data_IF_048237729487
#
_entry.id   IF_048237729487
#
_cell.length_a   1.000
_cell.length_b   1.000
_cell.length_c   1.000
_cell.angle_alpha   90.00
_cell.angle_beta   90.00
_cell.angle_gamma   90.00
#
_symmetry.space_group_name_H-M   'P 1'
#
loop_
_entity.id
_entity.type
_entity.pdbx_description
1 polymer ?
#
# COMPACT_ATOMS: atom_id res chain seq x y z
N UNK A 1 -27.48 -25.33 13.95
CA UNK A 1 -27.33 -25.88 15.42
C UNK A 1 -27.72 -26.96 15.34
N UNK A 2 -27.04 -27.85 15.98
CA UNK A 2 -27.25 -29.31 16.66
C UNK A 2 -25.23 -30.06 17.18
N UNK A 3 -24.87 -29.80 17.81
CA UNK A 3 -24.36 -30.42 18.77
C UNK A 3 -22.67 -30.18 18.64
N UNK A 4 -22.26 -29.51 19.20
CA UNK A 4 -20.70 -29.10 19.85
C UNK A 4 -20.37 -30.38 20.43
N UNK A 5 -19.55 -31.50 19.94
CA UNK A 5 -19.00 -32.31 20.44
C UNK A 5 -17.61 -32.02 20.81
N UNK A 6 -16.78 -31.94 22.09
CA UNK A 6 -15.96 -31.84 22.33
C UNK A 6 -14.82 -33.56 22.01
N UNK A 7 -14.37 -33.59 21.37
CA UNK A 7 -12.90 -34.79 21.28
C UNK A 7 -11.80 -34.10 21.52
N UNK A 8 -11.63 -34.36 22.83
CA UNK A 8 -9.96 -34.81 23.08
C UNK A 8 -9.47 -36.38 22.79
N UNK A 9 -9.14 -36.68 21.26
CA UNK A 9 -8.09 -38.01 21.51
C UNK A 9 -6.86 -37.58 20.96
N UNK A 10 -6.28 -38.00 21.55
CA UNK A 10 -4.42 -37.67 21.28
C UNK A 10 -4.22 -38.91 20.15
N UNK A 11 -3.42 -38.38 19.22
CA UNK A 11 -3.12 -39.60 17.90
C UNK A 11 -1.42 -39.31 18.23
N UNK A 12 -0.79 -40.60 18.40
CA UNK A 12 0.24 -40.86 18.45
C UNK A 12 1.30 -41.50 17.01
N UNK A 13 1.09 -41.01 16.19
CA UNK A 13 1.85 -41.18 14.70
C UNK A 13 2.83 -39.92 14.11
N UNK A 14 3.65 -39.33 14.57
CA UNK A 14 4.11 -38.05 13.72
C UNK A 14 5.80 -38.32 14.60
N UNK A 15 6.71 -39.41 14.04
CA UNK A 15 7.84 -39.73 14.17
C UNK A 15 8.05 -40.67 12.73
N UNK A 16 8.72 -40.69 11.93
CA UNK A 16 9.19 -41.10 10.33
C UNK A 16 8.15 -41.20 9.44
N UNK A 17 8.75 -39.72 8.87
CA UNK A 17 8.28 -39.61 7.43
C UNK A 17 9.29 -38.52 6.97
N UNK A 18 10.02 -37.88 7.13
CA UNK A 18 11.57 -36.73 7.09
C UNK A 18 12.61 -37.27 6.56
N UNK A 19 12.61 -38.10 6.01
CA UNK A 19 13.99 -38.31 5.88
C UNK A 19 14.31 -39.30 4.12
N UNK A 20 14.10 -38.20 3.64
CA UNK A 20 15.14 -38.48 1.80
C UNK A 20 15.40 -36.85 1.28
N UNK A 21 16.37 -36.62 0.63
CA UNK A 21 17.00 -35.37 -0.14
C UNK A 21 16.35 -34.15 0.46
N UNK A 22 17.10 -33.46 1.51
CA UNK A 22 18.17 -32.66 1.46
C UNK A 22 19.47 -32.73 2.06
N UNK A 23 20.36 -31.74 1.16
CA UNK A 23 21.52 -31.28 1.32
C UNK A 23 21.67 -31.17 2.82
N UNK A 24 22.70 -31.21 3.67
CA UNK A 24 22.41 -31.16 5.01
C UNK A 24 22.88 -29.50 5.35
N UNK A 25 22.26 -28.48 5.89
CA UNK A 25 22.82 -27.33 5.99
C UNK A 25 24.36 -27.75 7.35
N UNK A 26 25.30 -27.19 7.05
CA UNK A 26 26.17 -27.09 8.13
C UNK A 26 25.64 -26.67 9.61
N UNK A 27 26.38 -27.32 10.78
CA UNK A 27 26.03 -27.16 12.18
C UNK A 27 26.03 -25.64 12.73
N UNK A 28 24.94 -24.80 14.08
CA UNK A 28 24.89 -24.01 14.22
C UNK A 28 25.66 -23.59 15.02
N UNK A 29 26.95 -23.01 14.64
CA UNK A 29 28.52 -22.31 15.25
C UNK A 29 29.05 -21.59 14.50
N UNK A 30 28.27 -20.77 13.71
CA UNK A 30 28.71 -19.03 13.12
C UNK A 30 28.10 -18.31 13.55
N UNK A 31 28.95 -16.98 13.93
CA UNK A 31 28.70 -15.99 14.73
C UNK A 31 27.43 -15.19 14.33
N UNK A 32 26.41 -14.78 15.16
CA UNK A 32 25.47 -14.24 15.16
C UNK A 32 26.14 -12.58 14.50
N UNK A 33 25.83 -12.55 13.18
CA UNK A 33 26.58 -11.21 12.98
C UNK A 33 25.98 -10.26 13.64
N UNK A 34 27.12 -9.17 13.51
CA UNK A 34 26.84 -7.46 14.32
C UNK A 34 25.92 -6.78 13.52
N UNK A 35 25.71 -7.59 11.87
CA UNK A 35 24.76 -6.62 11.26
C UNK A 35 23.12 -6.89 11.57
N UNK A 36 22.79 -8.20 12.02
CA UNK A 36 21.92 -8.46 11.91
C UNK A 36 21.02 -8.11 13.70
N UNK A 37 22.02 -7.97 14.54
CA UNK A 37 21.76 -7.29 15.74
C UNK A 37 21.25 -6.07 15.95
N UNK A 38 22.17 -5.30 15.18
CA UNK A 38 22.05 -3.73 14.75
C UNK A 38 20.55 -3.37 13.67
N UNK A 39 20.35 -4.17 12.71
CA UNK A 39 19.13 -3.88 12.16
C UNK A 39 17.61 -4.17 13.05
N UNK A 40 17.89 -5.20 14.40
CA UNK A 40 16.84 -5.59 15.42
C UNK A 40 16.75 -4.45 16.38
N UNK A 41 17.83 -3.86 16.56
CA UNK A 41 17.83 -2.63 17.31
C UNK A 41 17.46 -1.08 16.42
N UNK A 42 17.68 -1.03 15.54
CA UNK A 42 17.05 -0.18 14.51
C UNK A 42 15.36 -0.72 14.26
N UNK A 43 14.94 -1.14 14.35
CA UNK A 43 13.64 -1.75 14.38
C UNK A 43 12.91 -1.54 15.98
N UNK A 44 13.83 -1.93 16.57
CA UNK A 44 13.09 -1.72 17.71
C UNK A 44 13.05 -0.47 18.48
N UNK A 45 14.17 0.40 18.62
CA UNK A 45 14.06 1.70 18.34
C UNK A 45 12.61 2.21 17.48
N UNK A 46 12.50 2.14 16.20
CA UNK A 46 11.84 2.88 15.04
C UNK A 46 10.47 2.64 15.61
N UNK A 47 10.25 1.25 16.35
CA UNK A 47 8.81 0.86 16.77
C UNK A 47 8.81 1.39 18.18
N UNK A 48 9.45 1.93 19.09
CA UNK A 48 9.25 3.10 20.35
C UNK A 48 8.79 4.12 19.85
N UNK A 49 8.94 4.52 18.18
CA UNK A 49 8.18 5.78 17.88
C UNK A 49 6.32 5.79 17.43
N UNK A 50 6.36 4.21 18.11
CA UNK A 50 4.65 4.28 17.63
C UNK A 50 4.20 5.43 18.42
N UNK A 51 3.03 5.95 17.66
CA UNK A 51 2.34 6.75 19.15
C UNK A 51 1.36 5.70 19.56
N UNK A 52 1.35 5.56 20.29
CA UNK A 52 -0.08 4.64 21.40
C UNK A 52 -1.50 5.48 20.81
N UNK A 53 -2.54 4.26 21.05
CA UNK A 53 -3.41 4.92 20.64
C UNK A 53 -4.38 5.92 21.14
N UNK A 54 -3.44 6.02 22.69
CA UNK A 54 -3.48 7.75 23.19
C UNK A 54 -3.57 8.95 22.73
N UNK A 55 -2.62 8.94 21.95
CA UNK A 55 -1.69 9.78 21.47
C UNK A 55 -2.70 10.29 20.08
N UNK A 56 -3.23 9.17 19.60
CA UNK A 56 -4.14 9.14 17.93
C UNK A 56 -5.30 9.71 18.45
N UNK A 57 -5.57 9.02 20.18
CA UNK A 57 -6.74 9.99 20.70
C UNK A 57 -6.74 11.60 20.98
N UNK A 58 -5.84 11.91 21.21
CA UNK A 58 -4.65 13.29 22.09
C UNK A 58 -5.05 14.09 20.59
N UNK A 59 -4.25 13.26 19.27
CA UNK A 59 -4.38 14.41 18.08
C UNK A 59 -6.12 14.36 17.28
N UNK A 60 -7.02 13.19 17.87
CA UNK A 60 -8.69 13.68 18.02
C UNK A 60 -8.97 15.01 18.47
N UNK A 61 -8.51 15.01 19.92
CA UNK A 61 -8.93 15.88 20.23
C UNK A 61 -8.21 17.43 20.66
N UNK A 62 -7.16 17.20 20.29
CA UNK A 62 -5.83 18.41 19.63
C UNK A 62 -6.46 18.44 18.34
N UNK A 63 -7.19 19.23 17.40
CA UNK A 63 -7.83 19.83 16.67
C UNK A 63 -7.20 21.12 16.97
N UNK A 64 -5.61 21.03 17.00
CA UNK A 64 -4.56 22.34 16.76
C UNK A 64 -4.19 22.06 15.42
N UNK A 65 -4.47 23.34 14.68
CA UNK A 65 -3.83 23.71 13.52
C UNK A 65 -3.27 22.78 12.51
N UNK A 66 -4.40 21.76 11.48
CA UNK A 66 -3.89 20.81 11.03
C UNK A 66 -2.68 21.16 9.86
N UNK A 67 -2.40 22.60 9.39
CA UNK A 67 -1.69 23.32 9.23
C UNK A 67 -0.29 23.11 9.76
N UNK A 68 0.14 23.46 10.90
CA UNK A 68 0.98 23.01 12.07
C UNK A 68 1.53 21.46 12.01
N UNK A 69 0.83 20.83 11.44
CA UNK A 69 1.60 19.31 10.86
C UNK A 69 2.39 19.46 10.23
N UNK A 70 2.30 19.75 9.40
CA UNK A 70 2.86 20.57 8.21
C UNK A 70 4.10 21.27 8.28
N UNK A 71 3.72 22.13 8.44
CA UNK A 71 5.11 22.85 9.31
C UNK A 71 5.84 22.47 10.13
N UNK A 72 5.53 21.63 11.30
CA UNK A 72 6.31 20.02 12.30
C UNK A 72 6.96 19.17 10.96
N UNK A 73 6.44 19.23 9.83
CA UNK A 73 7.45 17.96 9.13
C UNK A 73 8.12 18.78 8.31
N UNK A 74 7.88 20.08 7.71
CA UNK A 74 9.02 21.05 7.22
C UNK A 74 10.28 20.86 8.14
N UNK A 75 9.50 21.43 9.89
CA UNK A 75 11.09 22.11 10.78
C UNK A 75 11.99 20.49 10.88
N UNK A 76 11.10 18.77 11.12
CA UNK A 76 11.52 17.58 10.79
C UNK A 76 12.31 17.58 9.56
N UNK A 77 12.26 18.09 8.54
CA UNK A 77 13.11 18.17 7.03
C UNK A 77 13.93 18.58 7.65
N UNK A 78 14.31 19.91 8.01
CA UNK A 78 15.26 21.34 8.06
C UNK A 78 16.11 20.13 9.30
N UNK A 79 15.89 19.84 10.36
CA UNK A 79 16.44 19.10 11.26
C UNK A 79 17.24 17.44 11.28
N UNK A 80 16.56 16.74 9.79
CA UNK A 80 17.54 15.94 8.91
C UNK A 80 18.80 16.45 8.50
N UNK A 81 18.64 17.66 8.17
CA UNK A 81 19.74 18.04 7.05
C UNK A 81 19.28 18.21 5.52
N UNK A 82 17.96 18.38 5.33
CA UNK A 82 17.20 18.66 4.22
C UNK A 82 16.53 19.87 4.34
N UNK A 83 16.42 20.37 2.68
CA UNK A 83 15.78 21.04 3.25
C UNK A 83 14.32 20.71 2.00
N UNK A 84 13.08 21.50 2.04
CA UNK A 84 11.93 21.37 0.88
C UNK A 84 12.28 20.85 -0.11
N UNK A 85 13.53 21.99 -0.85
CA UNK A 85 13.82 22.37 -2.01
C UNK A 85 14.69 21.10 -2.65
N UNK A 86 15.26 20.42 -1.42
CA UNK A 86 15.84 19.12 -2.40
C UNK A 86 15.39 17.77 -2.80
N UNK A 87 13.67 18.08 -2.15
CA UNK A 87 12.96 16.68 -2.69
C UNK A 87 12.48 16.97 -4.10
N UNK A 88 12.52 18.27 -4.65
CA UNK A 88 12.26 18.94 -5.93
C UNK A 88 12.78 17.93 -6.91
N UNK A 89 14.47 17.56 -6.05
CA UNK A 89 15.23 16.57 -7.23
C UNK A 89 14.69 15.13 -7.34
N UNK A 90 14.10 14.90 -6.99
CA UNK A 90 12.86 13.38 -6.64
C UNK A 90 12.02 13.43 -7.71
N UNK A 91 11.94 14.07 -8.73
CA UNK A 91 10.90 14.24 -9.88
C UNK A 91 9.60 13.45 -9.17
N UNK A 92 9.13 13.53 -8.24
CA UNK A 92 7.88 12.70 -7.41
C UNK A 92 6.56 12.63 -7.92
N UNK A 93 6.28 11.40 -8.39
CA UNK A 93 4.97 11.02 -8.47
C UNK A 93 4.04 10.89 -7.52
N UNK A 94 3.31 11.62 -6.83
CA UNK A 94 2.25 11.51 -5.75
C UNK A 94 0.78 10.73 -5.77
N UNK A 95 0.46 9.87 -4.89
CA UNK A 95 -0.73 9.54 -5.25
C UNK A 95 -1.37 9.56 -4.05
N UNK A 96 -2.92 9.47 -3.93
CA UNK A 96 -3.76 9.32 -2.82
C UNK A 96 -4.81 8.83 -3.40
N UNK A 97 -6.19 8.08 -2.58
CA UNK A 97 -6.87 7.75 -2.91
C UNK A 97 -7.37 6.81 -1.82
N UNK A 98 -8.43 6.17 -1.60
CA UNK A 98 -9.15 5.19 -0.61
C UNK A 98 -8.63 3.90 -0.20
N UNK A 99 -8.75 3.19 -2.21
CA UNK A 99 -8.39 2.12 -2.38
C UNK A 99 -7.57 1.92 -3.44
N UNK A 100 -6.67 1.55 -4.23
CA UNK A 100 -5.97 1.18 -5.08
C UNK A 100 -4.85 2.26 -5.21
N UNK A 101 -4.09 3.00 -4.12
CA UNK A 101 -3.12 3.75 -4.12
C UNK A 101 -1.64 3.03 -4.21
N UNK A 102 -1.86 1.72 -3.27
CA UNK A 102 -0.29 1.13 -3.43
C UNK A 102 -0.21 0.36 -5.15
N UNK A 103 -1.54 -0.17 -5.42
CA UNK A 103 -1.84 -0.94 -6.27
C UNK A 103 -1.09 0.00 -8.03
N UNK A 104 -1.83 1.33 -7.88
CA UNK A 104 -1.51 2.16 -8.76
C UNK A 104 0.08 2.50 -8.72
N UNK A 105 0.20 3.06 -7.50
CA UNK A 105 2.15 3.18 -7.08
C UNK A 105 3.09 1.97 -7.89
N UNK A 106 2.59 0.43 -7.81
CA UNK A 106 3.21 -0.38 -7.96
C UNK A 106 3.02 -0.66 -9.93
N UNK A 107 2.66 -0.24 -9.78
CA UNK A 107 2.40 -0.11 -11.64
C UNK A 107 2.65 0.72 -12.17
N UNK A 108 3.24 1.88 -11.30
CA UNK A 108 3.53 2.79 -11.71
C UNK A 108 5.41 3.01 -11.83
N UNK A 109 5.34 2.39 -10.92
CA UNK A 109 6.79 2.28 -10.44
C UNK A 109 7.31 1.07 -11.40
N UNK A 110 6.84 -0.04 -11.97
CA UNK A 110 7.05 -1.31 -11.95
C UNK A 110 7.41 -1.05 -13.65
N UNK A 111 6.47 0.38 -14.54
CA UNK A 111 6.28 0.24 -16.00
C UNK A 111 7.21 1.50 -16.06
N UNK A 112 7.63 2.71 -15.14
CA UNK A 112 8.50 3.45 -15.07
C UNK A 112 10.14 2.80 -15.14
N UNK A 113 10.29 1.89 -14.62
CA UNK A 113 11.57 0.92 -14.29
C UNK A 113 11.59 -0.15 -15.11
N UNK A 114 10.36 -0.13 -16.02
CA UNK A 114 11.19 -0.98 -17.63
C UNK A 114 11.31 0.50 -18.60
N UNK A 115 11.53 1.52 -18.43
CA UNK A 115 11.56 2.07 -18.92
C UNK A 115 13.53 2.83 -18.89
N UNK A 116 14.07 1.96 -17.85
CA UNK A 116 15.57 2.14 -17.84
C UNK A 116 15.95 2.93 -16.15
N UNK A 117 14.97 3.30 -15.43
CA UNK A 117 14.74 4.60 -14.53
C UNK A 117 15.51 4.09 -13.26
N UNK A 118 16.08 4.33 -12.57
CA UNK A 118 16.48 4.52 -11.20
C UNK A 118 15.12 4.84 -10.40
N UNK A 119 14.30 3.96 -10.17
CA UNK A 119 13.03 4.05 -8.88
C UNK A 119 13.15 4.14 -7.61
N UNK A 120 12.51 5.10 -6.83
CA UNK A 120 12.32 4.97 -5.45
C UNK A 120 11.16 4.94 -5.45
N UNK A 121 10.64 4.25 -4.57
CA UNK A 121 8.84 3.78 -4.22
C UNK A 121 8.96 3.69 -2.49
N UNK A 122 7.89 4.46 -2.23
CA UNK A 122 7.00 4.55 -0.83
C UNK A 122 6.46 4.46 -0.65
N UNK A 123 5.49 3.53 0.51
CA UNK A 123 4.08 2.55 0.26
C UNK A 123 3.94 2.63 2.06
N UNK A 124 2.45 2.86 2.61
CA UNK A 124 1.97 2.20 3.43
C UNK A 124 1.07 1.35 3.04
N UNK A 125 0.76 0.47 4.37
CA UNK A 125 1.64 -0.06 5.32
C UNK A 125 2.20 -1.19 4.79
N UNK A 126 3.33 -2.01 5.64
CA UNK A 126 4.17 -2.71 5.03
C UNK A 126 3.37 -3.74 5.31
N UNK A 127 3.53 -5.49 4.45
CA UNK A 127 2.62 -6.75 5.04
C UNK A 127 3.84 -7.84 5.59
N UNK A 128 5.28 -7.31 5.22
CA UNK A 128 5.66 -8.42 6.57
C UNK A 128 6.67 -7.78 7.24
N UNK A 129 7.70 -6.96 6.71
CA UNK A 129 8.85 -6.37 7.38
C UNK A 129 8.67 -4.83 7.03
N UNK A 130 9.06 -3.81 7.63
CA UNK A 130 9.08 -2.44 7.56
C UNK A 130 9.96 -1.89 6.64
N UNK A 131 10.98 -2.62 6.31
CA UNK A 131 12.01 -2.59 4.51
C UNK A 131 11.28 -2.26 3.49
N UNK A 132 9.83 -3.13 3.31
CA UNK A 132 9.11 -3.00 2.30
C UNK A 132 8.76 -1.50 2.34
N UNK A 133 8.47 -0.49 2.78
CA UNK A 133 8.05 0.70 2.71
C UNK A 133 8.63 1.41 1.86
N UNK A 134 9.94 1.10 1.82
CA UNK A 134 11.13 2.00 0.88
C UNK A 134 12.12 1.20 -0.06
N UNK A 135 10.95 1.29 -1.01
CA UNK A 135 12.35 0.00 -2.14
C UNK A 135 12.47 1.30 -3.18
N UNK A 136 14.11 0.39 -3.61
CA UNK A 136 14.57 0.82 -4.34
C UNK A 136 14.65 -0.33 -5.89
N UNK A 137 13.84 0.36 -7.31
CA UNK A 137 14.28 -0.62 -8.19
C UNK A 137 13.37 -1.65 -7.78
N UNK A 138 12.00 -1.41 -7.36
CA UNK A 138 11.10 -2.81 -6.96
C UNK A 138 11.26 -3.33 -5.79
N UNK A 139 12.76 -3.38 -5.15
CA UNK A 139 13.00 -4.35 -3.91
C UNK A 139 13.07 -3.34 -2.67
N UNK A 140 12.41 -3.71 -1.81
CA UNK A 140 12.86 -3.25 -0.19
C UNK A 140 14.39 -3.12 -0.04
N UNK A 141 14.56 -2.05 0.65
CA UNK A 141 16.20 -1.55 0.92
C UNK A 141 16.88 -2.90 1.15
N UNK A 142 17.57 -3.24 1.76
CA UNK A 142 18.65 -4.30 2.52
C UNK A 142 18.92 -3.99 4.16
N UNK A 143 18.88 -4.85 4.80
CA UNK A 143 19.00 -4.58 6.23
C UNK A 143 19.89 -3.70 6.69
N UNK A 144 21.04 -3.66 5.73
CA UNK A 144 22.63 -2.71 6.18
C UNK A 144 22.13 -1.35 5.42
N UNK A 145 21.39 -1.30 4.69
CA UNK A 145 21.17 0.32 3.83
C UNK A 145 19.81 0.85 5.24
N UNK A 146 19.47 -0.10 5.14
CA UNK A 146 18.08 0.27 6.52
C UNK A 146 18.81 0.80 7.73
N UNK A 147 19.46 -0.01 8.11
CA UNK A 147 20.26 0.31 9.37
C UNK A 147 21.16 1.49 9.34
N UNK A 148 21.86 1.58 8.20
CA UNK A 148 22.41 2.98 8.25
C UNK A 148 21.48 4.50 7.80
N UNK A 149 20.84 4.14 7.03
CA UNK A 149 19.77 5.28 6.75
C UNK A 149 18.97 5.36 8.15
N UNK A 150 18.73 4.73 8.73
CA UNK A 150 17.57 4.88 9.93
C UNK A 150 18.76 5.34 10.88
N UNK A 151 19.88 4.93 11.81
CA UNK A 151 20.57 5.53 11.87
C UNK A 151 21.42 6.99 12.13
N UNK A 152 21.49 7.28 11.12
CA UNK A 152 22.27 8.18 10.55
C UNK A 152 21.16 9.66 10.56
N UNK A 153 20.15 9.17 10.43
CA UNK A 153 18.72 10.21 10.34
C UNK A 153 18.23 10.41 11.74
N UNK A 154 18.22 8.99 12.95
CA UNK A 154 18.11 9.46 14.41
C UNK A 154 19.32 9.89 15.18
N UNK A 155 20.42 9.64 15.09
CA UNK A 155 21.04 10.48 15.87
C UNK A 155 21.16 12.07 15.09
N UNK A 156 20.92 12.38 13.89
CA UNK A 156 20.75 13.70 13.44
C UNK A 156 20.06 14.30 13.74
N UNK A 157 18.88 14.35 14.20
CA UNK A 157 17.36 14.36 14.29
C UNK A 157 17.77 14.28 16.27
N UNK A 158 18.41 13.86 16.76
CA UNK A 158 18.40 13.81 18.51
C UNK A 158 19.76 15.32 18.54
N UNK A 159 20.48 15.31 17.57
CA UNK A 159 21.56 16.27 17.76
C UNK A 159 21.48 17.67 17.60
N UNK A 160 20.16 17.56 16.84
CA UNK A 160 19.65 18.97 16.36
C UNK A 160 18.26 19.41 16.72
N UNK A 161 17.79 18.58 18.39
CA UNK A 161 17.62 18.89 19.26
C UNK A 161 17.48 19.92 20.10
N UNK A 162 16.91 21.27 19.88
CA UNK A 162 16.97 22.55 20.14
C UNK A 162 16.37 22.44 21.75
N UNK A 163 16.39 22.70 22.69
CA UNK A 163 16.07 23.01 24.09
C UNK A 163 14.94 23.77 23.78
N UNK A 164 14.80 24.76 22.96
CA UNK A 164 13.77 26.09 23.01
C UNK A 164 13.24 25.49 21.71
N UNK A 165 12.92 24.54 20.65
CA UNK A 165 11.79 23.80 20.40
C UNK A 165 11.35 22.65 21.56
N UNK A 166 9.73 22.98 21.41
CA UNK A 166 9.05 21.91 22.36
C UNK A 166 8.78 20.44 21.22
N UNK A 167 9.65 20.24 20.07
CA UNK A 167 9.49 19.05 19.26
C UNK A 167 10.49 17.68 19.22
N UNK A 168 9.17 17.39 19.91
CA UNK A 168 10.25 15.54 20.24
C UNK A 168 10.25 14.96 18.86
N UNK A 169 11.01 13.75 18.71
CA UNK A 169 11.36 13.01 17.76
C UNK A 169 10.43 12.44 16.97
N UNK A 170 10.54 12.32 15.70
CA UNK A 170 9.55 12.28 14.71
C UNK A 170 8.14 10.85 15.02
N UNK A 171 7.43 11.09 15.08
CA UNK A 171 6.43 9.95 14.96
C UNK A 171 6.57 9.08 13.75
N UNK A 172 6.37 7.40 14.03
CA UNK A 172 6.71 6.18 13.31
C UNK A 172 6.36 6.58 11.83
N UNK A 173 4.90 7.23 11.46
CA UNK A 173 5.23 7.50 10.26
C UNK A 173 6.07 8.80 9.30
N UNK A 174 6.25 9.76 10.27
CA UNK A 174 7.10 10.90 9.75
C UNK A 174 8.36 10.43 9.89
N UNK A 175 8.79 9.59 10.48
CA UNK A 175 10.75 9.47 10.53
C UNK A 175 10.41 8.74 9.61
N UNK A 176 9.92 7.77 9.17
CA UNK A 176 9.82 6.58 7.85
C UNK A 176 9.71 7.71 6.65
N UNK A 177 9.12 8.44 6.58
CA UNK A 177 8.92 9.14 5.49
C UNK A 177 10.33 10.34 5.26
N UNK A 178 10.24 10.94 5.96
CA UNK A 178 12.04 11.45 6.00
C UNK A 178 12.89 10.82 6.19
N UNK A 179 13.04 9.39 6.39
CA UNK A 179 13.88 7.83 6.01
C UNK A 179 13.92 7.26 4.56
N UNK A 180 12.71 8.10 3.75
CA UNK A 180 12.11 7.51 2.51
C UNK A 180 13.02 8.70 1.53
N UNK A 181 12.95 10.23 1.73
CA UNK A 181 13.31 10.98 1.14
C UNK A 181 14.87 11.00 1.24
N UNK A 182 15.84 10.91 2.48
CA UNK A 182 17.08 10.83 2.92
C UNK A 182 17.51 9.54 1.70
N UNK A 183 16.68 8.49 2.16
CA UNK A 183 17.76 6.90 0.78
C UNK A 183 17.26 7.29 -0.52
N UNK A 184 16.15 8.21 -1.01
CA UNK A 184 16.36 8.13 -2.45
C UNK A 184 17.22 9.34 -3.30
N UNK A 185 17.22 10.59 -2.00
CA UNK A 185 18.33 11.20 -2.58
C UNK A 185 19.61 10.95 -2.38
N UNK A 186 20.39 10.11 -1.21
CA UNK A 186 21.49 9.44 -1.40
C UNK A 186 21.89 8.12 -2.53
N UNK A 187 20.37 7.64 -2.76
CA UNK A 187 20.65 6.85 -3.93
C UNK A 187 20.86 7.18 -5.21
N UNK A 188 20.15 8.88 -5.65
CA UNK A 188 20.19 9.38 -6.12
C UNK A 188 19.41 8.53 -7.60
N UNK A 189 17.70 8.11 -7.12
CA UNK A 189 17.03 8.02 -7.55
C UNK A 189 16.61 9.00 -9.15
N UNK A 190 16.05 8.35 -10.20
CA UNK A 190 15.92 9.32 -11.08
C UNK A 190 13.98 9.29 -10.69
N UNK A 191 13.26 8.89 -10.08
CA UNK A 191 12.30 9.20 -10.01
C UNK A 191 11.57 8.55 -8.28
N UNK A 192 10.61 9.29 -7.76
CA UNK A 192 10.17 8.64 -6.37
C UNK A 192 8.75 8.07 -6.57
N UNK A 193 8.15 7.43 -6.37
CA UNK A 193 6.70 7.28 -6.46
C UNK A 193 6.32 7.16 -4.90
N UNK A 194 5.02 8.44 -4.69
CA UNK A 194 5.31 8.55 -3.20
C UNK A 194 3.52 8.12 -2.64
N UNK A 195 2.95 7.37 -2.14
CA UNK A 195 1.76 6.97 -1.94
C UNK A 195 1.63 8.11 -0.43
N UNK A 196 0.53 8.54 -0.42
CA UNK A 196 -0.02 9.56 0.77
C UNK A 196 -0.43 8.50 1.74
N UNK A 197 -0.07 8.34 2.95
CA UNK A 197 -0.50 7.45 4.26
C UNK A 197 -2.34 7.65 4.35
N UNK A 198 -2.62 8.63 5.03
CA UNK A 198 -3.60 9.18 5.30
C UNK A 198 -4.02 10.62 4.88
N UNK A 199 -5.68 10.61 4.02
CA UNK A 199 -5.99 11.41 3.68
C UNK A 199 -5.29 12.61 2.23
N UNK A 200 -4.51 13.39 2.34
CA UNK A 200 -4.05 14.21 1.40
C UNK A 200 -3.24 15.81 1.77
N UNK A 201 -4.24 16.31 2.15
CA UNK A 201 -3.91 18.03 2.79
C UNK A 201 -3.21 18.19 3.45
N UNK A 202 -2.78 17.10 4.72
CA UNK A 202 -2.15 16.87 5.65
C UNK A 202 -1.48 16.24 6.13
N UNK A 203 -1.27 14.96 4.90
CA UNK A 203 -0.64 14.29 5.28
C UNK A 203 0.60 14.45 5.43
N UNK A 204 1.76 13.69 5.69
CA UNK A 204 2.76 14.03 6.19
C UNK A 204 4.00 14.44 4.73
N UNK A 205 3.45 13.30 3.54
CA UNK A 205 3.99 13.13 2.38
C UNK A 205 3.92 14.74 1.61
N UNK A 206 2.77 15.47 2.48
CA UNK A 206 1.92 16.17 1.45
C UNK A 206 3.31 17.88 1.61
N UNK A 207 4.18 18.39 2.12
CA UNK A 207 5.68 18.72 1.99
C UNK A 207 6.25 18.53 0.73
N UNK A 208 6.02 17.80 -0.11
CA UNK A 208 6.32 18.09 -1.46
C UNK A 208 5.50 19.01 -2.16
N UNK A 209 6.09 19.81 -2.83
CA UNK A 209 6.13 21.19 -3.20
C UNK A 209 5.93 21.11 -4.98
N UNK A 210 6.79 20.46 -5.51
CA UNK A 210 7.12 20.15 -7.31
C UNK A 210 6.79 18.62 -7.51
N UNK A 211 5.34 18.02 -7.07
CA UNK A 211 5.44 16.88 -7.90
C UNK A 211 5.11 16.65 -9.14
N UNK A 212 6.05 16.12 -10.37
CA UNK A 212 5.58 15.99 -11.19
C UNK A 212 4.15 15.52 -12.16
N UNK A 213 3.75 14.91 -11.33
CA UNK A 213 1.81 14.93 -11.14
C UNK A 213 1.19 13.99 -10.47
N UNK A 214 0.62 13.98 -9.93
CA UNK A 214 -0.16 13.90 -8.74
C UNK A 214 -1.79 13.03 -9.25
N UNK A 215 -1.75 11.58 -8.42
CA UNK A 215 -2.76 10.88 -8.79
C UNK A 215 -3.66 10.70 -7.96
N UNK A 216 -4.97 10.48 -8.23
CA UNK A 216 -6.19 10.00 -7.29
C UNK A 216 -7.04 8.60 -7.33
N UNK A 217 -6.67 7.18 -6.87
CA UNK A 217 -7.21 6.44 -7.33
C UNK A 217 -8.62 6.79 -6.50
N UNK A 218 -9.15 4.95 -6.09
CA UNK A 218 -11.06 4.98 -5.96
C UNK A 218 -10.92 5.75 -4.88
N UNK A 219 -11.92 6.18 -4.80
CA UNK A 219 -12.67 7.05 -3.40
C UNK A 219 -13.98 6.21 -2.80
N UNK A 220 -13.69 6.21 -1.21
CA UNK A 220 -14.68 5.34 -0.72
C UNK A 220 -14.72 6.10 0.62
N UNK A 221 -15.41 5.81 1.62
CA UNK A 221 -15.68 6.00 3.00
C UNK A 221 -14.85 5.07 3.67
N UNK A 222 -13.34 5.77 4.21
CA UNK A 222 -12.53 5.19 5.30
C UNK A 222 -11.74 6.32 6.17
N UNK A 223 -11.79 5.93 7.11
CA UNK A 223 -11.08 6.37 8.52
C UNK A 223 -11.93 7.47 8.70
N UNK A 224 -12.87 7.28 8.87
CA UNK A 224 -14.16 8.70 8.92
C UNK A 224 -13.68 9.35 9.95
N UNK A 225 -13.22 9.04 11.60
CA UNK A 225 -12.92 10.00 12.29
C UNK A 225 -11.62 10.45 11.95
N UNK A 226 -11.01 10.66 11.09
CA UNK A 226 -9.74 11.32 10.68
C UNK A 226 -10.33 12.74 9.37
N UNK A 227 -11.10 12.00 8.59
CA UNK A 227 -10.86 12.39 7.28
C UNK A 227 -12.45 13.08 6.67
N UNK A 228 -12.72 12.96 7.91
CA UNK A 228 -15.18 13.05 7.55
C UNK A 228 -15.79 12.02 7.12
N UNK A 229 -17.26 12.31 7.69
CA UNK A 229 -18.34 11.07 7.69
C UNK A 229 -19.06 11.09 6.66
N UNK A 230 -18.41 11.98 5.34
CA UNK A 230 -18.85 12.22 3.87
C UNK A 230 -18.02 11.99 2.82
N UNK A 231 -18.01 11.07 1.80
CA UNK A 231 -16.99 11.19 0.55
C UNK A 231 -16.77 12.63 0.29
N UNK A 232 -17.60 13.68 0.12
CA UNK A 232 -17.03 14.58 -0.06
C UNK A 232 -15.61 15.60 0.58
N UNK A 233 -15.73 15.28 2.01
CA UNK A 233 -14.91 15.60 3.49
C UNK A 233 -13.00 14.88 2.59
N UNK A 234 -13.89 13.62 2.40
CA UNK A 234 -12.42 12.01 2.33
C UNK A 234 -12.07 12.90 0.67
N UNK A 235 -12.66 13.49 -0.43
CA UNK A 235 -12.37 13.57 -2.00
C UNK A 235 -11.42 15.06 -1.77
N UNK A 236 -12.46 16.23 -0.25
CA UNK A 236 -11.67 17.26 -0.58
C UNK A 236 -10.13 17.04 0.24
N UNK A 237 -10.37 16.23 1.02
CA UNK A 237 -8.71 15.82 1.71
C UNK A 237 -7.79 15.09 0.89
N UNK A 238 -8.32 14.74 -0.07
CA UNK A 238 -7.63 13.74 -1.11
C UNK A 238 -6.88 14.69 -2.17
N UNK A 239 -7.38 15.26 -2.83
CA UNK A 239 -7.57 17.03 -3.35
C UNK A 239 -6.57 17.57 -3.01
N UNK A 240 -6.12 17.76 -1.50
CA UNK A 240 -5.30 18.81 -1.03
C UNK A 240 -3.40 18.24 -1.79
N UNK A 241 -3.13 17.14 -2.18
CA UNK A 241 -1.75 16.76 -2.80
C UNK A 241 -1.83 17.65 -4.05
N UNK A 242 -2.90 18.43 -4.76
CA UNK A 242 -2.78 19.30 -6.16
C UNK A 242 -1.83 20.08 -5.99
N UNK A 243 -1.24 20.82 -6.99
CA UNK A 243 -0.23 21.83 -6.89
C UNK A 243 -0.64 22.26 -7.87
N UNK A 244 -0.12 24.37 -7.84
CA UNK A 244 -0.47 24.62 -9.02
C UNK A 244 0.59 24.44 -10.22
N UNK A 245 -0.36 24.16 -11.26
CA UNK A 245 0.03 24.13 -12.97
C UNK A 245 0.44 22.25 -12.57
N UNK A 246 0.36 22.04 -11.68
CA UNK A 246 0.81 20.29 -12.30
C UNK A 246 -0.47 19.44 -12.74
N UNK A 247 -0.03 18.58 -13.38
CA UNK A 247 -1.19 17.89 -13.92
C UNK A 247 -1.88 16.79 -12.69
N UNK A 248 -2.76 16.72 -13.02
CA UNK A 248 -3.36 15.31 -11.69
C UNK A 248 -4.84 14.58 -12.67
N UNK A 249 -4.67 13.53 -12.47
CA UNK A 249 -5.15 12.11 -12.67
C UNK A 249 -5.92 11.58 -11.70
N UNK A 250 -7.43 11.36 -11.95
CA UNK A 250 -8.40 10.13 -10.72
C UNK A 250 -8.80 9.62 -11.93
N UNK A 251 -9.21 8.41 -11.16
CA UNK A 251 -10.03 7.22 -12.07
C UNK A 251 -11.61 8.13 -11.86
N UNK A 252 -12.70 6.76 -12.42
CA UNK A 252 -14.22 7.45 -12.31
C UNK A 252 -14.87 7.60 -10.41
N UNK A 253 -15.36 8.46 -10.33
CA UNK A 253 -15.74 8.56 -8.51
C UNK A 253 -17.17 9.04 -8.83
N UNK A 254 -18.00 8.85 -7.94
CA UNK A 254 -19.60 9.45 -7.33
C UNK A 254 -19.26 11.05 -7.82
N UNK A 255 -20.54 11.33 -8.42
CA UNK A 255 -20.49 12.90 -9.14
C UNK A 255 -20.40 13.96 -7.36
N UNK A 256 -20.53 13.80 -6.36
CA UNK A 256 -20.26 14.69 -5.53
C UNK A 256 -18.67 14.68 -5.41
N UNK A 257 -18.08 13.36 -4.56
CA UNK A 257 -16.96 13.90 -5.10
C UNK A 257 -15.86 14.34 -6.03
N UNK A 258 -16.49 13.97 -7.36
CA UNK A 258 -15.75 13.94 -8.30
C UNK A 258 -16.05 15.44 -8.33
N UNK A 259 -16.88 16.30 -8.47
CA UNK A 259 -17.21 17.79 -8.23
C UNK A 259 -16.10 18.42 -6.97
N UNK A 260 -16.21 17.67 -5.79
CA UNK A 260 -15.19 18.59 -4.73
C UNK A 260 -13.74 18.38 -5.47
N UNK A 261 -13.18 17.12 -6.27
CA UNK A 261 -11.65 17.52 -6.76
C UNK A 261 -11.68 18.64 -8.11
N UNK A 262 -13.04 18.22 -8.41
CA UNK A 262 -12.61 19.33 -9.78
C UNK A 262 -12.37 20.89 -8.98
N UNK A 263 -13.94 20.85 -8.56
CA UNK A 263 -13.39 22.52 -7.37
C UNK A 263 -11.77 22.84 -6.63
N UNK A 264 -11.57 21.85 -6.40
CA UNK A 264 -10.35 21.85 -5.74
C UNK A 264 -9.03 22.08 -7.03
N UNK A 265 -9.16 21.45 -7.88
CA UNK A 265 -8.29 21.64 -9.03
C UNK A 265 -8.29 23.07 -9.49
N UNK A 266 -9.43 23.88 -9.73
CA UNK A 266 -9.91 25.12 -10.22
C UNK A 266 -9.47 25.97 -9.65
N UNK A 267 -9.47 25.38 -8.10
CA UNK A 267 -8.98 26.60 -7.02
C UNK A 267 -7.67 27.19 -6.88
N UNK A 268 -6.68 25.94 -7.45
CA UNK A 268 -5.35 26.00 -7.23
C UNK A 268 -4.79 25.86 -8.66
N UNK A 269 -5.24 26.15 -9.93
CA UNK A 269 -4.81 26.31 -10.89
C UNK A 269 -3.86 24.66 -11.72
N UNK A 270 -4.65 23.82 -10.80
CA UNK A 270 -3.91 22.45 -11.11
C UNK A 270 -4.90 21.28 -12.65
N UNK A 271 -4.29 21.34 -13.43
CA UNK A 271 -5.23 20.67 -14.75
C UNK A 271 -5.73 19.06 -14.09
N UNK A 272 -6.60 18.94 -14.03
CA UNK A 272 -7.24 17.33 -13.32
C UNK A 272 -8.08 17.03 -14.70
N UNK A 273 -7.79 15.74 -15.04
CA UNK A 273 -8.39 15.04 -15.87
C UNK A 273 -8.67 13.34 -15.54
N UNK A 274 -9.92 13.08 -15.80
CA UNK A 274 -10.42 11.60 -15.62
C UNK A 274 -9.86 10.60 -16.94
N UNK A 275 -9.25 9.49 -16.38
CA UNK A 275 -8.69 8.49 -16.66
C UNK A 275 -9.63 8.14 -17.62
N UNK A 276 -9.23 7.74 -18.88
CA UNK A 276 -10.32 6.52 -19.74
C UNK A 276 -10.62 5.46 -18.90
N UNK A 277 -12.01 4.67 -19.42
CA UNK A 277 -11.46 2.94 -19.10
C UNK A 277 -10.18 2.42 -19.62
N UNK A 278 -9.72 1.24 -19.24
CA UNK A 278 -8.85 0.74 -19.45
C UNK A 278 -8.35 0.39 -21.27
N UNK A 279 -9.95 -0.06 -21.56
CA UNK A 279 -10.60 -0.72 -22.69
C UNK A 279 -10.66 0.12 -23.62
N UNK A 280 -10.34 1.34 -23.57
CA UNK A 280 -10.34 2.50 -24.68
C UNK A 280 -8.56 2.54 -24.83
N UNK A 281 -7.62 2.36 -23.86
CA UNK A 281 -6.24 1.59 -24.21
C UNK A 281 -5.71 0.70 -24.90
N UNK A 282 -6.67 -0.50 -24.89
CA UNK A 282 -6.57 -1.76 -25.29
C UNK A 282 -7.15 -1.65 -26.98
N UNK A 283 -7.95 -0.60 -27.89
CA UNK A 283 -8.11 -0.71 -28.62
C UNK A 283 -7.38 -0.74 -29.86
N UNK A 284 -7.51 -1.84 -31.14
CA UNK A 284 -6.50 -2.20 -31.99
C UNK A 284 -5.20 -3.24 -31.24
N UNK A 285 -5.51 -3.39 -30.39
CA UNK A 285 -4.32 -3.65 -29.96
C UNK A 285 -4.49 -5.30 -29.38
N UNK A 286 -3.75 -6.61 -28.69
CA UNK A 286 -4.19 -7.61 -27.75
C UNK A 286 -4.54 -6.80 -25.89
N UNK A 287 -5.22 -7.58 -25.72
CA UNK A 287 -6.03 -6.91 -24.22
C UNK A 287 -4.78 -7.02 -23.54
N UNK A 288 -4.47 -5.81 -22.49
CA UNK A 288 -3.45 -5.56 -21.49
C UNK A 288 -3.59 -6.43 -20.69
N UNK A 289 -2.30 -7.21 -20.64
CA UNK A 289 -2.48 -8.34 -19.06
C UNK A 289 -2.04 -7.87 -18.01
N UNK A 290 -2.20 -7.68 -16.90
CA UNK A 290 -2.33 -7.17 -15.69
C UNK A 290 -1.34 -8.50 -14.86
N UNK A 291 -0.44 -7.92 -14.20
CA UNK A 291 0.31 -9.32 -12.84
C UNK A 291 -0.61 -8.81 -11.64
N UNK A 292 -1.17 -8.05 -11.43
CA UNK A 292 -2.83 -8.10 -10.87
C UNK A 292 -3.90 -8.17 -10.55
N UNK A 293 -4.45 -9.26 -10.23
CA UNK A 293 -5.81 -9.79 -10.60
C UNK A 293 -6.97 -8.88 -10.28
N UNK A 294 -8.46 -9.09 -10.90
CA UNK A 294 -9.33 -8.83 -10.18
C UNK A 294 -9.96 -7.53 -11.14
N UNK A 295 -11.08 -7.18 -11.32
CA UNK A 295 -11.98 -6.20 -12.64
C UNK A 295 -11.04 -4.77 -12.02
N UNK A 296 -11.25 -4.21 -10.48
CA UNK A 296 -10.78 -3.05 -9.59
C UNK A 296 -9.29 -2.94 -9.94
N UNK A 297 -8.50 -3.84 -10.44
CA UNK A 297 -6.90 -3.53 -10.90
C UNK A 297 -6.95 -2.61 -12.35
N UNK A 298 -8.27 -3.30 -13.76
CA UNK A 298 -8.21 -2.38 -14.29
C UNK A 298 -7.98 -0.42 -13.75
N UNK A 299 -8.98 -0.13 -13.32
CA UNK A 299 -8.96 1.26 -13.45
C UNK A 299 -7.68 1.91 -12.55
N UNK A 300 -7.23 0.84 -11.54
CA UNK A 300 -5.52 1.14 -11.26
C UNK A 300 -4.45 1.08 -12.49
N UNK A 301 -4.47 -0.11 -12.89
CA UNK A 301 -4.10 0.01 -14.38
C UNK A 301 -4.26 1.35 -15.70
N UNK A 302 -5.05 1.60 -15.90
CA UNK A 302 -5.09 2.75 -16.11
C UNK A 302 -4.98 4.39 -15.81
N UNK A 303 -4.89 4.51 -14.23
CA UNK A 303 -4.46 5.29 -13.94
C UNK A 303 -2.94 5.18 -13.74
N UNK A 304 -2.12 4.47 -13.40
CA UNK A 304 -0.42 3.94 -13.61
C UNK A 304 -0.19 4.56 -15.14
N UNK A 305 -0.82 3.90 -16.00
CA UNK A 305 -0.47 4.29 -17.63
C UNK A 305 -0.73 5.72 -17.83
N UNK A 306 -1.47 6.50 -17.48
CA UNK A 306 -1.71 8.12 -17.63
C UNK A 306 -0.56 8.93 -16.39
N UNK A 307 -0.65 8.58 -14.96
CA UNK A 307 0.90 8.85 -14.41
C UNK A 307 2.42 8.69 -14.98
N UNK A 308 2.43 7.45 -15.43
CA UNK A 308 3.35 7.03 -16.02
C UNK A 308 4.06 7.91 -17.56
N UNK A 309 3.08 8.11 -18.10
CA UNK A 309 3.14 8.57 -19.56
C UNK A 309 3.52 10.41 -19.43
N UNK A 310 2.85 10.86 -18.33
CA UNK A 310 2.51 12.09 -18.02
C UNK A 310 3.89 12.40 -17.36
N UNK A 311 4.64 11.58 -16.72
CA UNK A 311 5.44 12.18 -15.98
C UNK A 311 6.86 11.24 -17.35
N UNK A 312 6.77 10.70 -17.99
CA UNK A 312 8.26 10.64 -19.04
C UNK A 312 7.26 12.10 -19.99
N UNK A 313 6.12 12.23 -20.47
CA UNK A 313 6.75 13.80 -21.60
C UNK A 313 6.80 14.54 -20.93
N UNK A 314 6.97 15.02 -19.51
CA UNK A 314 7.09 16.63 -18.56
C UNK A 314 9.04 16.13 -18.43
N UNK A 315 9.39 14.73 -18.55
CA UNK A 315 10.73 14.81 -18.34
C UNK A 315 11.58 14.54 -19.90
N UNK A 316 10.94 15.06 -20.94
CA UNK A 316 11.08 14.77 -22.64
C UNK A 316 12.08 13.47 -22.94
N UNK A 317 11.11 12.09 -22.10
CA UNK A 317 11.68 10.81 -22.70
C UNK A 317 10.58 10.58 -23.79
N UNK A 318 11.28 9.91 -24.39
CA UNK A 318 10.83 9.19 -25.85
C UNK A 318 10.09 8.40 -25.48
N UNK A 319 8.92 7.37 -26.65
CA UNK A 319 8.40 6.28 -26.70
C UNK A 319 7.48 6.38 -25.16
N UNK A 320 6.89 7.50 -25.69
CA UNK A 320 5.93 7.67 -24.30
C UNK A 320 4.14 7.16 -25.25
N UNK A 321 4.01 6.31 -25.89
CA UNK A 321 3.02 5.93 -26.71
C UNK A 321 2.80 7.02 -28.08
N UNK A 322 2.03 6.74 -29.19
CA UNK A 322 1.25 7.35 -29.87
C UNK A 322 -0.13 7.86 -29.36
N UNK A 323 -0.60 8.91 -29.42
CA UNK A 323 -1.47 9.55 -29.15
C UNK A 323 -2.73 8.97 -30.10
N UNK A 324 -4.06 8.56 -30.06
CA UNK A 324 -5.01 7.96 -30.85
C UNK A 324 -5.91 9.23 -31.00
N UNK A 325 -6.43 9.50 -32.12
CA UNK A 325 -7.49 10.50 -32.34
C UNK A 325 -8.62 10.52 -31.36
N UNK A 326 -8.57 11.59 -30.27
CA UNK A 326 -9.63 11.34 -29.17
C UNK A 326 -10.82 12.01 -30.01
N UNK A 327 -12.23 11.29 -29.56
CA UNK A 327 -13.40 11.82 -29.68
C UNK A 327 -13.46 12.63 -28.58
N UNK A 328 -13.74 14.28 -28.37
CA UNK A 328 -14.15 14.46 -27.31
C UNK A 328 -15.44 14.08 -26.74
N UNK A 329 -15.27 13.41 -25.63
CA UNK A 329 -16.22 12.77 -24.93
C UNK A 329 -16.79 14.23 -23.90
N UNK A 330 -17.69 15.15 -24.14
CA UNK A 330 -18.56 16.14 -23.51
C UNK A 330 -19.00 15.22 -22.77
N UNK A 331 -18.45 13.88 -21.39
CA UNK A 331 -19.42 14.34 -20.08
C UNK A 331 -19.39 15.35 -19.54
N UNK A 332 -20.07 16.33 -18.80
CA UNK A 332 -20.43 17.69 -17.93
C UNK A 332 -19.44 18.15 -16.99
N UNK A 333 -18.24 17.22 -16.45
CA UNK A 333 -17.94 16.98 -15.34
C UNK A 333 -16.07 17.06 -15.49
N UNK A 334 -15.38 16.54 -16.32
CA UNK A 334 -14.14 16.78 -16.22
C UNK A 334 -13.37 16.58 -17.73
N UNK A 335 -12.16 16.98 -18.12
CA UNK A 335 -11.40 16.80 -19.59
C UNK A 335 -11.28 15.28 -19.23
N UNK A 336 -11.52 14.72 -20.41
CA UNK A 336 -10.73 12.79 -20.55
C UNK A 336 -9.36 13.02 -20.53
N UNK A 337 -8.63 11.97 -19.91
CA UNK A 337 -7.03 12.16 -19.94
C UNK A 337 -7.17 11.47 -21.71
N UNK A 338 -5.78 12.03 -22.15
CA UNK A 338 -5.94 12.07 -23.32
C UNK A 338 -5.53 10.27 -23.88
N UNK A 339 -5.97 9.47 -24.79
CA UNK A 339 -5.96 7.53 -24.72
C UNK A 339 -5.00 7.76 -26.25
N UNK A 340 -3.87 6.55 -25.48
CA UNK A 340 -2.86 6.65 -26.71
C UNK A 340 -2.57 4.89 -26.40
N UNK A 341 -1.26 4.77 -27.22
CA UNK A 341 -1.70 3.12 -27.39
C UNK A 341 -0.06 2.83 -26.65
N UNK A 342 -0.20 2.13 -25.20
CA UNK A 342 0.36 2.02 -24.14
C UNK A 342 1.98 1.25 -25.42
N UNK A 343 2.93 1.36 -24.99
CA UNK A 343 4.24 0.88 -25.67
C UNK A 343 4.48 -0.23 -25.02
N UNK A 344 5.41 -1.21 -25.77
CA UNK A 344 5.66 -2.47 -25.11
C UNK A 344 5.80 -2.70 -23.61
N UNK A 345 7.10 -1.36 -23.32
CA UNK A 345 7.84 -1.42 -21.93
C UNK A 345 6.40 -1.36 -20.70
N UNK A 346 5.52 -0.05 -20.89
CA UNK A 346 4.53 0.07 -20.35
C UNK A 346 3.14 -1.16 -19.96
N UNK A 347 3.33 -2.31 -21.30
CA UNK A 347 2.73 -3.44 -21.33
C UNK A 347 3.48 -4.53 -20.59
N UNK A 348 4.81 -4.70 -20.27
CA UNK A 348 5.33 -5.37 -19.73
C UNK A 348 5.57 -5.15 -18.20
N UNK A 349 5.67 -3.79 -18.45
CA UNK A 349 5.22 -2.86 -16.54
C UNK A 349 4.02 -3.20 -16.12
N UNK A 350 2.78 -3.30 -16.44
CA UNK A 350 1.28 -3.86 -16.26
C UNK A 350 2.06 -5.22 -15.54
N UNK A 351 2.23 -6.20 -16.86
CA UNK A 351 2.29 -7.74 -16.41
C UNK A 351 2.94 -8.11 -15.43
N UNK A 352 4.45 -7.38 -15.57
CA UNK A 352 5.12 -8.28 -14.51
C UNK A 352 4.99 -7.37 -12.99
N UNK A 353 4.40 -6.64 -13.06
CA UNK A 353 3.98 -5.90 -11.53
C UNK A 353 3.35 -7.10 -10.66
N UNK A 354 4.36 -7.13 -9.64
CA UNK A 354 3.72 -7.27 -8.47
C UNK A 354 3.83 -6.74 -7.51
N UNK A 355 2.53 -7.68 -6.32
CA UNK A 355 2.17 -6.72 -5.12
C UNK A 355 1.60 -7.64 -3.76
N UNK A 356 2.63 -8.01 -3.22
CA UNK A 356 2.31 -8.76 -2.28
C UNK A 356 0.90 -8.76 -1.33
N UNK A 357 0.20 -9.73 -0.98
CA UNK A 357 -1.32 -9.82 -0.34
C UNK A 357 -2.20 -8.53 -1.00
N UNK A 358 -2.24 -8.71 -2.73
CA UNK A 358 -3.34 -8.30 -3.17
C UNK A 358 -3.54 -9.05 -4.24
N UNK A 359 -4.91 -9.54 -4.10
CA UNK A 359 -5.29 -10.55 -5.17
C UNK A 359 -4.29 -12.02 -5.65
N UNK A 360 -3.40 -12.31 -4.63
CA UNK A 360 -2.62 -13.22 -4.88
C UNK A 360 -2.36 -14.20 -4.66
N UNK A 361 -2.22 -15.04 -5.75
CA UNK A 361 -2.10 -16.97 -5.66
C UNK A 361 -0.62 -17.07 -5.85
N UNK A 362 -0.59 -18.39 -4.60
CA UNK A 362 0.62 -18.87 -4.29
C UNK A 362 0.27 -20.65 -4.32
N UNK A 363 1.09 -21.29 -5.04
CA UNK A 363 0.93 -22.40 -4.94
C UNK A 363 2.24 -23.63 -4.22
N UNK A 364 2.03 -24.46 -3.76
CA UNK A 364 2.87 -24.74 -2.74
C UNK A 364 2.56 -25.94 -2.53
N UNK A 365 2.94 -27.09 -3.38
CA UNK A 365 2.87 -28.62 -3.51
C UNK A 365 1.17 -28.72 -3.53
N UNK A 366 0.30 -29.86 -2.47
CA UNK A 366 -1.30 -29.02 -3.25
C UNK A 366 -1.94 -28.33 -2.93
N UNK A 367 -1.29 -27.32 -2.01
CA UNK A 367 -1.69 -26.49 -1.67
C UNK A 367 -2.12 -24.83 -2.83
N UNK A 368 -3.25 -24.33 -2.39
CA UNK A 368 -3.14 -23.07 -3.30
C UNK A 368 -3.63 -22.24 -2.58
N UNK A 369 -3.13 -21.14 -2.27
CA UNK A 369 -3.24 -19.89 -1.20
C UNK A 369 -3.79 -19.11 -2.33
N UNK A 370 -5.15 -18.34 -1.63
CA UNK A 370 -5.08 -16.71 -2.17
C UNK A 370 -5.46 -16.31 -0.74
N UNK A 371 -4.46 -15.03 -1.21
CA UNK A 371 -4.03 -14.20 -0.24
C UNK A 371 -4.54 -12.82 -0.50
N UNK A 372 -5.28 -11.96 0.20
CA UNK A 372 -5.60 -10.82 -0.05
C UNK A 372 -5.90 -9.80 1.61
N UNK A 373 -5.50 -9.14 1.46
CA UNK A 373 -5.59 -7.60 2.55
C UNK A 373 -6.97 -6.81 2.81
N UNK A 374 -7.96 -7.40 1.75
CA UNK A 374 -9.27 -6.67 1.79
C UNK A 374 -9.89 -6.89 3.59
N UNK A 375 -10.44 -5.30 3.55
CA UNK A 375 -10.65 -5.25 5.17
C UNK A 375 -11.82 -4.24 5.42
N UNK A 376 -12.71 -3.64 4.15
CA UNK A 376 -13.95 -3.13 3.76
C UNK A 376 -14.74 -3.95 3.20
N UNK A 377 -16.06 -3.59 3.45
CA UNK A 377 -16.76 -4.37 2.55
C UNK A 377 -16.89 -4.37 0.62
N UNK A 378 -16.35 -2.80 0.48
CA UNK A 378 -16.24 -2.93 -1.06
C UNK A 378 -15.11 -4.09 -1.27
N UNK A 379 -14.15 -3.78 -0.58
CA UNK A 379 -12.95 -4.64 -1.00
C UNK A 379 -13.01 -6.57 -0.73
N UNK A 380 -13.38 -6.72 0.20
CA UNK A 380 -14.46 -7.74 0.39
C UNK A 380 -14.75 -8.18 -0.55
N UNK A 381 -16.11 -7.48 -0.91
CA UNK A 381 -16.90 -8.04 -2.24
C UNK A 381 -16.00 -7.82 -3.50
N UNK A 382 -14.99 -7.28 -3.61
CA UNK A 382 -14.59 -6.98 -4.90
C UNK A 382 -13.25 -8.56 -5.10
N UNK A 383 -12.95 -8.96 -3.43
CA UNK A 383 -12.09 -10.36 -3.35
C UNK A 383 -12.85 -11.64 -3.91
N UNK A 384 -13.95 -11.32 -3.27
CA UNK A 384 -14.91 -12.45 -3.41
C UNK A 384 -15.34 -12.62 -5.31
N UNK A 385 -15.23 -11.75 -6.09
CA UNK A 385 -14.97 -11.96 -7.16
C UNK A 385 -14.20 -12.29 -8.01
N UNK A 386 -13.13 -11.73 -7.44
CA UNK A 386 -11.68 -11.93 -7.85
C UNK A 386 -11.41 -13.72 -7.78
N UNK A 387 -11.41 -14.55 -5.74
CA UNK A 387 -11.74 -15.37 -5.94
C UNK A 387 -12.64 -16.62 -6.37
N UNK A 388 -13.80 -16.04 -6.73
CA UNK A 388 -14.96 -17.13 -7.54
C UNK A 388 -14.25 -17.18 -9.13
N UNK A 389 -13.79 -16.12 -9.91
CA UNK A 389 -12.98 -15.77 -10.91
C UNK A 389 -11.60 -16.99 -11.04
N UNK A 390 -10.71 -16.75 -10.03
CA UNK A 390 -9.83 -17.36 -9.91
C UNK A 390 -9.65 -19.30 -9.67
N UNK A 391 -10.79 -19.77 -9.24
CA UNK A 391 -11.89 -21.04 -9.35
C UNK A 391 -12.45 -21.34 -10.39
N UNK A 392 -12.72 -20.47 -11.48
CA UNK A 392 -13.48 -21.31 -12.58
C UNK A 392 -12.25 -20.93 -13.43
N UNK A 393 -11.30 -20.33 -13.82
CA UNK A 393 -10.12 -20.48 -14.39
C UNK A 393 -9.08 -21.88 -14.07
N UNK A 394 -9.17 -22.35 -13.29
CA UNK A 394 -8.79 -23.71 -13.11
C UNK A 394 -8.43 -25.25 -14.02
N UNK A 395 -7.74 -25.12 -14.62
CA UNK A 395 -8.09 -26.58 -15.47
C UNK A 395 -8.31 -27.78 -14.60
N UNK A 396 -9.75 -28.00 -14.80
CA UNK A 396 -10.44 -29.40 -14.81
C UNK A 396 -9.52 -30.26 -14.85
N UNK A 397 -8.15 -30.64 -14.01
CA UNK A 397 -6.99 -31.83 -14.41
C UNK A 397 -7.99 -33.29 -13.83
N UNK A 398 -8.48 -34.34 -15.00
CA UNK A 398 -8.37 -35.67 -14.28
C UNK A 398 -9.35 -35.77 -13.18
N UNK A 399 -9.46 -37.06 -13.09
CA UNK A 399 -10.24 -37.46 -11.98
C UNK A 399 -10.91 -36.54 -10.90
N UNK A 400 -11.99 -36.33 -10.52
CA UNK A 400 -12.27 -35.49 -9.48
C UNK A 400 -11.94 -36.07 -7.96
N UNK A 401 -10.20 -35.19 -7.78
CA UNK A 401 -9.66 -35.00 -6.46
C UNK A 401 -10.59 -34.16 -5.64
N UNK A 402 -11.26 -34.23 -4.22
CA UNK A 402 -11.99 -34.15 -3.49
C UNK A 402 -11.72 -32.69 -3.44
N UNK A 403 -11.48 -31.76 -3.53
CA UNK A 403 -10.90 -30.43 -2.85
C UNK A 403 -11.67 -29.82 -1.55
N UNK A 404 -10.89 -29.62 -0.47
CA UNK A 404 -11.32 -28.84 0.25
C UNK A 404 -10.90 -27.55 0.28
N UNK A 405 -11.43 -26.54 0.77
CA UNK A 405 -11.43 -25.32 0.30
C UNK A 405 -11.45 -24.77 1.92
N UNK A 406 -10.80 -23.86 2.62
CA UNK A 406 -10.48 -23.30 4.11
C UNK A 406 -10.28 -22.02 4.33
N UNK A 407 -11.21 -21.16 4.49
CA UNK A 407 -11.27 -19.62 4.81
C UNK A 407 -10.35 -19.34 6.14
N UNK A 408 -8.94 -19.10 5.88
CA UNK A 408 -8.49 -18.31 7.03
C UNK A 408 -8.61 -16.83 6.88
N UNK A 409 -9.71 -16.48 7.99
CA UNK A 409 -9.68 -15.32 8.30
C UNK A 409 -9.13 -14.45 9.91
N UNK A 410 -9.09 -13.29 9.56
CA UNK A 410 -8.71 -12.41 10.37
C UNK A 410 -8.89 -10.68 10.39
N UNK A 411 -9.43 -10.20 11.64
CA UNK A 411 -9.73 -8.56 10.92
C UNK A 411 -9.17 -8.48 12.51
N UNK A 412 -8.77 -7.13 12.22
CA UNK A 412 -8.05 -6.27 13.01
C UNK A 412 -8.75 -4.69 13.74
N UNK A 413 -8.63 -4.64 15.31
CA UNK A 413 -9.34 -3.59 15.26
C UNK A 413 -11.07 -3.68 15.68
N UNK A 414 -11.66 -2.44 16.09
CA UNK A 414 -13.06 -2.39 17.13
C UNK A 414 -13.97 -2.43 15.50
N UNK A 415 -13.33 -3.03 14.86
CA UNK A 415 -14.81 -3.46 13.17
C UNK A 415 -15.48 -5.04 13.61
N UNK A 416 -16.57 -4.74 13.73
CA UNK A 416 -17.25 -5.77 12.86
C UNK A 416 -17.11 -6.54 12.06
N UNK A 417 -17.26 -7.85 12.28
CA UNK A 417 -16.29 -8.77 11.03
C UNK A 417 -17.89 -9.30 10.46
N UNK A 418 -18.83 -9.17 11.10
CA UNK A 418 -19.87 -10.06 10.57
C UNK A 418 -20.38 -9.26 9.16
N UNK A 419 -20.73 -8.04 9.09
CA UNK A 419 -21.10 -7.87 7.48
C UNK A 419 -19.69 -8.38 6.62
N UNK A 420 -18.28 -8.65 6.98
CA UNK A 420 -17.05 -8.90 6.18
C UNK A 420 -18.04 -10.58 5.64
N UNK A 421 -17.92 -11.47 6.85
CA UNK A 421 -17.87 -12.77 6.44
C UNK A 421 -20.07 -13.21 6.11
N UNK A 422 -20.41 -12.04 6.44
CA UNK A 422 -21.69 -12.25 5.49
C UNK A 422 -21.41 -12.15 3.62
N UNK A 423 -20.80 -11.42 3.23
CA UNK A 423 -20.35 -11.47 1.71
C UNK A 423 -19.07 -13.00 1.57
N UNK A 424 -18.47 -13.62 2.24
CA UNK A 424 -17.80 -14.83 2.03
C UNK A 424 -18.86 -16.02 2.03
N UNK A 425 -20.15 -15.70 2.29
CA UNK A 425 -20.71 -16.83 1.94
C UNK A 425 -21.28 -17.43 0.99
N UNK A 426 -20.91 -16.89 -0.17
CA UNK A 426 -21.33 -17.42 -1.82
C UNK A 426 -20.29 -18.05 -2.34
N UNK A 427 -18.72 -17.69 -1.44
CA UNK A 427 -16.98 -18.53 -1.70
C UNK A 427 -17.59 -20.14 -1.33
N UNK A 428 -18.61 -20.41 0.08
CA UNK A 428 -18.78 -21.98 0.20
C UNK A 428 -17.47 -22.97 0.46
N UNK A 429 -16.62 -22.10 1.43
CA UNK A 429 -15.96 -22.70 2.48
C UNK A 429 -16.27 -23.94 2.85
N UNK A 430 -15.44 -24.94 3.02
CA UNK A 430 -15.52 -26.20 3.63
C UNK A 430 -15.55 -25.89 5.20
N UNK A 431 -14.39 -24.93 5.62
CA UNK A 431 -13.94 -25.16 7.05
C UNK A 431 -13.51 -23.11 6.99
N UNK A 432 -14.05 -22.90 8.34
CA UNK A 432 -13.26 -21.60 8.43
C UNK A 432 -12.73 -21.25 9.80
N UNK A 433 -11.15 -20.79 9.99
CA UNK A 433 -10.37 -20.20 10.98
C UNK A 433 -10.11 -19.32 11.06
N UNK A 434 -10.19 -18.94 12.32
CA UNK A 434 -10.38 -17.68 12.48
C UNK A 434 -9.08 -17.27 13.53
N UNK A 435 -8.13 -16.67 12.87
CA UNK A 435 -6.80 -16.40 13.58
C UNK A 435 -6.05 -14.96 14.56
N UNK A 436 -5.58 -15.08 15.26
CA UNK A 436 -5.39 -13.53 15.49
C UNK A 436 -3.64 -12.61 15.01
N UNK A 437 -3.85 -11.61 15.30
CA UNK A 437 -2.67 -10.76 14.69
C UNK A 437 -1.06 -11.57 15.42
N UNK A 438 -1.51 -12.66 16.01
CA UNK A 438 -0.37 -12.79 16.89
C UNK A 438 1.05 -13.93 16.11
N UNK A 439 2.06 -13.35 15.58
CA UNK A 439 2.87 -14.02 14.57
C UNK A 439 3.83 -15.26 15.22
N UNK A 440 3.82 -14.73 16.82
CA UNK A 440 4.48 -15.84 17.55
C UNK A 440 3.97 -16.83 18.72
N UNK A 441 4.19 -17.82 18.53
CA UNK A 441 3.59 -18.60 19.04
C UNK A 441 4.93 -18.92 20.18
N UNK A 442 4.90 -18.47 21.05
CA UNK A 442 6.18 -18.46 22.13
C UNK A 442 5.95 -20.01 22.63
N UNK A 443 6.43 -20.81 21.85
CA UNK A 443 6.55 -21.79 22.53
C UNK A 443 7.43 -22.12 23.75
N UNK A 444 7.11 -22.38 25.26
CA UNK A 444 7.47 -22.27 26.11
C UNK A 444 6.57 -22.36 27.30
N UNK A 445 6.12 -23.81 27.95
CA UNK A 445 5.95 -24.35 29.06
C UNK A 445 6.28 -23.69 29.96
N UNK A 446 5.80 -22.47 30.69
CA UNK A 446 6.14 -22.49 31.97
C UNK A 446 5.25 -21.53 32.56
N UNK A 447 4.21 -21.68 33.09
CA UNK A 447 2.78 -21.35 33.69
C UNK A 447 3.82 -19.88 34.85
N UNK A 448 3.18 -18.83 34.50
CA UNK A 448 2.25 -18.06 35.55
C UNK A 448 1.97 -16.99 35.34
N UNK A 449 0.61 -16.82 35.32
CA UNK A 449 -0.42 -15.55 34.97
C UNK A 449 -0.25 -14.13 35.00
N UNK A 450 -1.52 -13.45 35.33
CA UNK A 450 -2.50 -13.06 34.47
C UNK A 450 -2.70 -11.65 34.02
N UNK A 451 -3.38 -11.30 33.16
CA UNK A 451 -4.17 -9.98 32.64
C UNK A 451 -3.91 -10.32 31.52
N UNK A 452 -5.39 -9.45 30.52
CA UNK A 452 -7.02 -9.22 30.95
C UNK A 452 -7.90 -9.98 30.08
N UNK A 453 -8.52 -10.74 30.46
CA UNK A 453 -10.09 -11.50 29.35
C UNK A 453 -10.71 -10.04 29.40
N UNK A 454 -11.34 -9.80 28.90
CA UNK A 454 -12.84 -9.36 28.78
C UNK A 454 -13.40 -10.06 27.74
N UNK A 455 -13.76 -11.09 28.18
CA UNK A 455 -15.09 -12.12 27.68
C UNK A 455 -16.24 -11.42 27.36
N UNK A 456 -16.86 -11.18 26.21
CA UNK A 456 -18.26 -11.10 25.77
C UNK A 456 -18.68 -11.90 24.18
N UNK A 457 -18.50 -12.92 24.51
CA UNK A 457 -19.06 -13.50 23.23
C UNK A 457 -20.12 -14.37 24.42
N UNK A 458 -21.46 -13.73 23.95
CA UNK A 458 -22.84 -14.40 24.02
C UNK A 458 -23.41 -14.49 22.50
N UNK A 459 -23.62 -15.87 22.25
CA UNK A 459 -24.79 -16.10 20.76
C UNK A 459 -26.19 -16.55 22.12
N UNK A 460 -27.15 -16.10 21.05
CA UNK A 460 -27.17 -15.40 19.57
C UNK A 460 -27.93 -13.75 19.37
#
# INVERSE_FOLDING_TARGET
>A
MKGARSFATSWPVAEKLCEASMEQPSPPGGPFSATSASFQDAVRTLNSLQTNASYLAEVKRRRGDLQTQLETMKLYLARSGLQVEDLDQLNIIHVTGTKGKGSTCAFTERILRNYGLKTGFFSSPHLVQVRERIRINGQPISPEHFTKHFWRLYHRLEETKDSSSCVSMPAYFRFLTLMAFHVFLQEKVDLAVVEVGIGGAYDCTNIIRKPVVCGVSSLGIDHTSLLGDTMEKIAWQKGGIFKHGVPAFTVPQPDGPLAVLRERAEQISCPLYLCPPLEALEEGEPPLTLGLEGEHQRANAALALQLARCWLQRKDHQGIGELKASRPSLLCQLPLAPVFQPTSHMRHGLRDTEWPGRTQTLRRGPLTWYLDGAHTSSSVQACVRWFRQALHRRPKSGPEVPEVRVLLFNSTGDRDPAPLLKLLRPCQFDYAVFCPNLTEVSSTDNAVSPLRTDSAWERP
#
